data_IF_098394379353
#
_entry.id   IF_098394379353
#
_cell.length_a   1.000
_cell.length_b   1.000
_cell.length_c   1.000
_cell.angle_alpha   90.00
_cell.angle_beta   90.00
_cell.angle_gamma   90.00
#
_symmetry.space_group_name_H-M   'P 1'
#
loop_
_entity.id
_entity.type
_entity.pdbx_description
1 polymer ?
#
# COMPACT_ATOMS: atom_id res chain seq x y z
N UNK A 1 -32.84 -9.74 19.20
CA UNK A 1 -32.96 -8.87 20.70
C UNK A 1 -31.71 -8.28 20.54
N UNK A 2 -32.12 -7.30 21.91
CA UNK A 2 -30.85 -6.29 21.49
C UNK A 2 -29.52 -6.68 21.89
N UNK A 3 -28.04 -6.71 21.88
CA UNK A 3 -27.53 -6.61 22.40
C UNK A 3 -27.36 -5.10 23.28
N UNK A 4 -27.02 -5.87 24.69
CA UNK A 4 -26.34 -4.49 25.88
C UNK A 4 -25.45 -3.42 25.39
N UNK A 5 -25.81 -2.66 25.34
CA UNK A 5 -24.19 -1.68 25.32
C UNK A 5 -23.57 -1.98 26.57
N UNK A 6 -22.20 -2.38 26.61
CA UNK A 6 -21.83 -2.83 27.99
C UNK A 6 -21.36 -1.87 28.71
N UNK A 7 -21.29 -0.19 28.15
CA UNK A 7 -20.67 0.85 28.63
C UNK A 7 -21.41 1.45 29.70
N UNK A 8 -22.67 0.42 30.18
CA UNK A 8 -23.32 1.11 31.39
C UNK A 8 -23.14 -0.06 32.40
N UNK A 9 -22.09 0.51 32.99
CA UNK A 9 -21.04 -0.50 34.43
C UNK A 9 -22.31 -0.55 35.42
N UNK A 10 -22.88 1.00 35.87
CA UNK A 10 -23.79 1.04 36.57
C UNK A 10 -25.07 0.16 36.96
N UNK A 11 -25.67 0.42 35.86
CA UNK A 11 -26.91 -0.52 35.89
C UNK A 11 -26.24 -2.37 35.27
N UNK A 12 -25.41 -2.26 35.16
CA UNK A 12 -24.42 -3.92 35.18
C UNK A 12 -24.28 -4.23 36.44
N UNK A 13 -23.55 -3.31 37.55
CA UNK A 13 -23.14 -4.29 38.93
C UNK A 13 -24.55 -4.19 39.44
N UNK A 14 -25.33 -3.12 39.38
CA UNK A 14 -26.74 -3.19 40.09
C UNK A 14 -27.61 -4.53 39.56
N UNK A 15 -27.42 -5.01 38.29
CA UNK A 15 -28.63 -6.07 38.51
C UNK A 15 -27.59 -7.16 38.99
N UNK A 16 -25.99 -7.31 38.84
CA UNK A 16 -25.48 -8.22 39.16
C UNK A 16 -25.29 -8.50 40.84
N UNK A 17 -25.52 -7.60 41.65
CA UNK A 17 -25.80 -7.12 43.06
C UNK A 17 -27.54 -7.45 43.75
N UNK A 18 -28.17 -7.14 43.01
CA UNK A 18 -29.78 -6.91 43.30
C UNK A 18 -30.34 -8.46 42.85
N UNK A 19 -29.95 -9.26 41.92
CA UNK A 19 -31.23 -10.44 41.71
C UNK A 19 -30.67 -11.16 42.78
N UNK A 20 -31.32 -11.29 43.87
CA UNK A 20 -31.06 -12.37 45.03
C UNK A 20 -32.06 -13.39 45.08
N UNK A 21 -32.43 -13.33 44.21
CA UNK A 21 -33.11 -14.56 44.35
C UNK A 21 -33.06 -15.44 42.76
N UNK A 22 -32.42 -15.46 42.16
CA UNK A 22 -31.79 -15.80 40.97
C UNK A 22 -30.93 -17.33 41.35
N UNK A 23 -31.60 -18.83 40.70
CA UNK A 23 -30.69 -19.36 41.09
C UNK A 23 -29.27 -19.40 40.79
N UNK A 24 -28.76 -20.40 41.40
CA UNK A 24 -27.31 -20.28 41.23
C UNK A 24 -26.45 -21.11 39.87
N UNK A 25 -27.58 -22.06 39.71
CA UNK A 25 -27.26 -22.22 38.09
C UNK A 25 -27.14 -21.42 36.90
N UNK A 26 -28.32 -20.27 37.24
CA UNK A 26 -28.62 -19.50 36.27
C UNK A 26 -27.87 -18.74 36.50
N UNK A 27 -27.56 -17.95 37.76
CA UNK A 27 -26.08 -17.15 37.74
C UNK A 27 -24.89 -17.62 37.26
N UNK A 28 -24.48 -18.40 37.28
CA UNK A 28 -23.38 -19.24 37.38
C UNK A 28 -23.55 -19.10 35.50
N UNK A 29 -24.22 -19.36 34.56
CA UNK A 29 -24.64 -19.38 33.24
C UNK A 29 -24.65 -18.09 32.60
N UNK A 30 -25.34 -17.15 33.49
CA UNK A 30 -25.27 -15.68 33.17
C UNK A 30 -23.76 -15.12 33.25
N UNK A 31 -22.91 -15.36 34.43
CA UNK A 31 -21.63 -14.84 34.34
C UNK A 31 -21.01 -15.31 33.32
N UNK A 32 -21.08 -16.79 32.89
CA UNK A 32 -20.43 -17.24 31.88
C UNK A 32 -20.41 -16.96 30.18
N UNK A 33 -21.87 -16.39 30.21
CA UNK A 33 -22.14 -15.18 28.88
C UNK A 33 -21.38 -14.08 28.85
N UNK A 34 -21.90 -13.55 30.62
CA UNK A 34 -20.92 -12.19 30.19
C UNK A 34 -19.29 -11.55 29.99
N UNK A 35 -18.43 -12.73 30.54
CA UNK A 35 -17.64 -13.15 30.94
C UNK A 35 -16.99 -13.45 29.08
N UNK A 36 -17.66 -14.28 28.33
CA UNK A 36 -17.63 -14.21 27.19
C UNK A 36 -17.76 -13.07 25.95
N UNK A 37 -18.89 -12.22 26.69
CA UNK A 37 -19.33 -11.56 25.67
C UNK A 37 -18.49 -9.95 26.02
N UNK A 38 -17.36 -9.88 27.13
CA UNK A 38 -16.62 -9.49 27.45
C UNK A 38 -15.34 -9.45 26.70
N UNK A 39 -14.69 -10.84 26.71
CA UNK A 39 -13.68 -11.17 25.75
C UNK A 39 -13.87 -10.92 24.50
N UNK A 40 -15.33 -10.89 23.82
CA UNK A 40 -15.33 -10.43 22.66
C UNK A 40 -15.31 -9.22 22.27
N UNK A 41 -15.70 -8.21 23.23
CA UNK A 41 -15.40 -6.91 23.27
C UNK A 41 -14.33 -5.91 23.13
N UNK A 42 -12.98 -6.83 24.68
CA UNK A 42 -11.95 -6.83 24.50
C UNK A 42 -10.84 -6.96 22.99
N UNK A 43 -11.33 -7.97 22.74
CA UNK A 43 -10.58 -8.32 21.01
C UNK A 43 -10.90 -7.21 20.02
N UNK A 44 -12.49 -6.99 20.50
CA UNK A 44 -12.95 -6.08 19.42
C UNK A 44 -11.92 -3.90 19.39
N UNK A 45 -11.84 -4.01 20.84
CA UNK A 45 -10.90 -2.04 21.05
C UNK A 45 -9.74 -2.52 20.63
N UNK A 46 -8.85 -3.85 20.78
CA UNK A 46 -7.71 -4.09 20.42
C UNK A 46 -7.54 -4.24 18.89
N UNK A 47 -8.59 -5.11 17.72
CA UNK A 47 -8.98 -4.42 16.74
C UNK A 47 -8.85 -2.99 16.24
N UNK A 48 -9.75 -2.03 16.93
CA UNK A 48 -10.05 -0.92 16.38
C UNK A 48 -9.10 -0.28 16.73
N UNK A 49 -8.29 -0.33 17.65
CA UNK A 49 -6.79 0.55 17.99
C UNK A 49 -5.65 0.46 16.90
N UNK A 50 -5.31 -0.47 16.42
CA UNK A 50 -5.04 -1.54 15.77
C UNK A 50 -5.45 -0.47 14.38
N UNK A 51 -6.67 -0.44 13.77
CA UNK A 51 -7.31 -0.09 12.97
C UNK A 51 -6.41 1.49 12.68
N UNK A 52 -6.83 2.38 13.96
CA UNK A 52 -6.69 3.98 13.84
C UNK A 52 -5.06 3.92 14.18
N UNK A 53 -4.07 3.04 14.50
CA UNK A 53 -2.78 3.54 14.24
C UNK A 53 -2.54 3.52 13.45
N UNK A 54 -2.72 2.36 12.01
CA UNK A 54 -2.56 1.98 10.57
C UNK A 54 -3.55 3.39 9.88
N UNK A 55 -4.68 3.73 10.48
CA UNK A 55 -5.04 5.17 9.43
C UNK A 55 -4.28 6.41 10.01
N UNK A 56 -3.61 6.31 11.09
CA UNK A 56 -2.54 7.81 11.79
C UNK A 56 -1.49 7.64 10.97
N UNK A 57 -0.89 6.71 10.66
CA UNK A 57 0.68 6.52 9.79
C UNK A 57 0.23 6.43 8.83
N UNK A 58 -0.82 6.43 7.96
CA UNK A 58 -1.24 6.83 6.42
C UNK A 58 -1.41 8.26 6.56
N UNK A 59 -2.30 8.64 7.36
CA UNK A 59 -2.64 10.16 7.55
C UNK A 59 -1.18 10.95 7.26
N UNK A 60 -0.46 10.87 8.25
CA UNK A 60 0.93 10.87 8.96
C UNK A 60 1.86 11.52 7.53
N UNK A 61 1.71 10.64 7.02
CA UNK A 61 2.45 10.30 5.30
C UNK A 61 1.61 10.62 4.14
N UNK A 62 0.41 11.06 4.40
CA UNK A 62 -0.08 12.03 2.75
C UNK A 62 0.45 13.08 2.70
N UNK A 63 0.32 13.66 1.86
CA UNK A 63 1.27 15.10 1.20
C UNK A 63 0.02 16.11 1.89
N UNK A 64 -1.23 15.32 1.48
CA UNK A 64 -2.64 16.40 1.94
C UNK A 64 -2.34 16.82 3.68
N UNK A 65 -1.94 16.16 4.00
CA UNK A 65 -1.78 16.70 5.56
C UNK A 65 -0.11 17.19 5.86
N UNK A 66 0.33 16.61 5.69
CA UNK A 66 2.20 17.15 5.32
C UNK A 66 2.16 18.33 5.06
N UNK A 67 1.94 18.87 4.05
CA UNK A 67 1.57 20.08 3.40
C UNK A 67 0.04 20.85 3.70
N UNK A 68 -0.41 20.49 4.36
CA UNK A 68 -1.60 21.02 5.07
C UNK A 68 -1.84 22.09 6.05
N UNK A 69 -2.91 22.86 5.99
CA UNK A 69 -2.79 24.16 6.77
C UNK A 69 -2.51 23.58 8.35
N UNK A 70 -1.73 24.45 9.47
CA UNK A 70 -1.52 24.18 10.59
C UNK A 70 -3.08 23.88 11.20
N UNK A 71 -4.14 24.80 10.80
CA UNK A 71 -5.40 23.98 11.09
C UNK A 71 -6.16 22.61 10.62
N UNK A 72 -5.62 22.64 9.65
CA UNK A 72 -6.25 20.98 9.31
C UNK A 72 -5.52 19.76 9.87
N UNK A 73 -3.90 20.01 10.31
CA UNK A 73 -3.21 19.66 10.55
C UNK A 73 -4.03 19.22 12.09
N UNK A 74 -4.55 20.46 13.33
CA UNK A 74 -4.68 20.00 14.27
C UNK A 74 -6.12 19.25 14.18
N UNK A 75 -6.76 19.67 13.58
CA UNK A 75 -8.50 18.92 13.81
C UNK A 75 -8.22 17.72 13.09
N UNK A 76 -7.50 17.34 12.45
CA UNK A 76 -7.17 15.83 11.82
C UNK A 76 -6.44 15.36 12.68
N UNK A 77 -5.11 15.47 13.41
CA UNK A 77 -4.99 14.89 14.65
C UNK A 77 -5.65 14.83 16.11
N UNK A 78 -6.15 15.73 16.34
CA UNK A 78 -7.07 15.80 17.67
C UNK A 78 -8.25 15.34 17.35
N UNK A 79 -8.95 14.70 15.72
CA UNK A 79 -9.94 13.50 15.56
C UNK A 79 -9.42 12.22 16.13
N UNK A 80 -7.93 12.20 15.41
CA UNK A 80 -7.53 10.88 15.70
C UNK A 80 -6.85 10.48 17.35
N UNK A 81 -6.41 11.79 18.04
CA UNK A 81 -5.86 11.29 19.44
C UNK A 81 -7.40 10.94 19.88
N UNK A 82 -8.55 11.48 20.00
CA UNK A 82 -9.90 11.39 20.54
C UNK A 82 -10.23 10.07 20.47
N UNK A 83 -10.19 9.62 19.33
CA UNK A 83 -10.72 8.24 19.11
C UNK A 83 -9.67 7.08 19.85
N UNK A 84 -8.11 7.81 19.73
CA UNK A 84 -7.46 6.45 20.12
C UNK A 84 -7.45 6.27 21.98
N UNK A 85 -7.61 7.90 22.77
CA UNK A 85 -7.90 7.70 23.96
C UNK A 85 -8.73 7.15 24.30
N UNK A 86 -10.08 7.36 23.54
CA UNK A 86 -11.73 6.70 24.10
C UNK A 86 -11.50 5.06 23.79
N UNK A 87 -10.75 4.15 22.92
CA UNK A 87 -10.46 2.77 22.42
C UNK A 87 -9.59 2.47 23.50
N UNK A 88 -8.25 2.97 24.13
CA UNK A 88 -7.73 2.86 25.07
C UNK A 88 -8.26 2.95 26.79
N UNK A 89 -9.47 3.73 27.06
CA UNK A 89 -10.01 3.69 28.35
C UNK A 89 -10.58 2.58 28.13
N UNK A 90 -11.94 2.05 26.99
CA UNK A 90 -12.64 0.94 26.72
C UNK A 90 -12.02 -0.04 26.55
N UNK A 91 -10.63 -0.28 26.22
CA UNK A 91 -10.19 -1.26 26.23
C UNK A 91 -9.89 -2.11 27.91
N UNK A 92 -8.95 -0.76 28.42
CA UNK A 92 -8.44 -1.10 30.01
C UNK A 92 -10.23 -1.35 31.18
N UNK A 93 -10.98 -0.82 30.83
CA UNK A 93 -12.23 -0.92 31.28
C UNK A 93 -12.32 -2.19 31.37
N UNK A 94 -12.85 -2.63 30.15
CA UNK A 94 -13.27 -3.98 29.96
C UNK A 94 -12.56 -5.09 30.62
N UNK A 95 -10.74 -5.08 30.28
CA UNK A 95 -9.66 -5.85 30.96
C UNK A 95 -10.33 -6.03 32.93
N UNK A 96 -10.30 -4.56 33.04
CA UNK A 96 -10.80 -4.69 34.62
C UNK A 96 -11.53 -5.73 34.89
N UNK A 97 -12.25 -5.28 34.09
CA UNK A 97 -13.99 -5.93 34.18
C UNK A 97 -14.27 -7.18 33.99
N UNK A 98 -13.11 -7.87 33.23
CA UNK A 98 -13.11 -8.93 32.94
C UNK A 98 -12.56 -10.23 34.37
N UNK A 99 -11.73 -9.23 34.87
CA UNK A 99 -10.65 -9.64 36.08
C UNK A 99 -11.56 -9.76 36.98
N UNK A 100 -12.52 -8.84 37.27
CA UNK A 100 -13.10 -8.62 38.80
C UNK A 100 -14.64 -9.65 38.35
N UNK A 101 -15.02 -9.93 37.18
CA UNK A 101 -16.13 -11.09 37.05
C UNK A 101 -15.59 -12.38 37.26
N UNK A 102 -14.49 -12.47 36.60
CA UNK A 102 -13.28 -14.18 36.96
C UNK A 102 -13.67 -14.14 38.64
N UNK A 103 -13.48 -13.33 39.54
CA UNK A 103 -13.09 -13.22 40.20
C UNK A 103 -14.51 -13.80 41.31
N UNK A 104 -15.91 -12.94 40.70
CA UNK A 104 -17.14 -13.42 41.16
C UNK A 104 -16.96 -14.74 40.74
N UNK A 105 -16.94 -15.08 39.52
CA UNK A 105 -17.33 -16.47 39.38
C UNK A 105 -16.79 -17.80 39.95
N UNK A 106 -15.55 -16.96 40.19
CA UNK A 106 -14.46 -18.47 41.49
C UNK A 106 -15.28 -18.52 42.51
N UNK A 107 -16.06 -17.01 42.99
CA UNK A 107 -16.52 -16.96 44.55
C UNK A 107 -17.74 -17.86 44.54
N UNK A 108 -18.94 -17.96 43.19
CA UNK A 108 -19.43 -18.23 42.68
C UNK A 108 -19.57 -19.67 43.05
N UNK A 109 -18.60 -20.71 42.07
CA UNK A 109 -18.51 -22.15 41.62
C UNK A 109 -17.42 -22.36 42.91
N UNK A 110 -17.16 -21.60 43.63
CA UNK A 110 -16.51 -22.30 45.12
C UNK A 110 -17.76 -23.33 45.99
N UNK A 111 -18.92 -22.46 45.87
CA UNK A 111 -19.92 -23.02 46.90
C UNK A 111 -20.79 -24.45 45.24
N UNK A 112 -20.45 -24.47 44.45
CA UNK A 112 -20.66 -25.01 43.65
C UNK A 112 -20.03 -26.96 42.73
N UNK A 113 -19.02 -26.83 43.76
CA UNK A 113 -18.09 -27.95 43.24
C UNK A 113 -17.36 -27.88 41.76
N UNK A 114 -16.14 -27.93 41.53
CA UNK A 114 -15.11 -27.36 40.82
C UNK A 114 -14.38 -28.00 39.97
N UNK A 115 -15.00 -27.76 38.39
CA UNK A 115 -13.90 -28.92 37.21
C UNK A 115 -13.88 -27.54 36.18
N UNK A 116 -15.04 -26.38 35.52
CA UNK A 116 -14.91 -25.66 34.86
C UNK A 116 -14.24 -24.44 35.12
N UNK A 117 -14.07 -23.96 36.77
CA UNK A 117 -13.38 -22.88 36.77
C UNK A 117 -11.76 -22.69 35.82
N UNK A 118 -11.35 -23.48 36.07
CA UNK A 118 -9.66 -23.23 35.57
C UNK A 118 -9.60 -22.47 34.04
N UNK A 119 -10.71 -22.57 33.51
CA UNK A 119 -10.96 -21.66 32.02
C UNK A 119 -10.34 -20.48 32.11
N UNK A 120 -11.51 -20.02 33.03
CA UNK A 120 -11.55 -18.50 33.07
C UNK A 120 -10.73 -17.72 33.85
N UNK A 121 -10.24 -18.75 34.19
CA UNK A 121 -8.83 -18.34 35.09
C UNK A 121 -7.13 -18.01 34.16
N UNK A 122 -6.90 -18.87 33.28
CA UNK A 122 -6.25 -18.54 32.28
C UNK A 122 -6.54 -17.83 31.13
N UNK A 123 -7.69 -17.59 30.91
CA UNK A 123 -8.49 -16.15 30.01
C UNK A 123 -8.06 -14.87 30.48
N UNK A 124 -8.63 -14.48 31.77
CA UNK A 124 -8.15 -13.41 33.16
C UNK A 124 -6.79 -13.39 33.10
N UNK A 125 -6.03 -14.81 32.98
CA UNK A 125 -4.20 -14.30 33.28
C UNK A 125 -3.69 -13.93 32.13
N UNK A 126 -4.30 -14.43 30.52
CA UNK A 126 -4.21 -13.89 29.36
C UNK A 126 -4.59 -12.65 28.91
N UNK A 127 -5.76 -12.16 29.56
CA UNK A 127 -5.80 -10.64 29.26
C UNK A 127 -5.23 -9.61 30.16
N UNK A 128 -4.49 -9.95 31.30
CA UNK A 128 -3.28 -9.27 31.73
C UNK A 128 -2.47 -8.58 31.14
N UNK A 129 -1.51 -9.87 30.61
CA UNK A 129 -0.25 -9.76 29.69
C UNK A 129 -0.93 -9.26 28.64
N UNK A 130 -2.00 -9.71 27.91
CA UNK A 130 -2.34 -8.95 26.91
C UNK A 130 -2.75 -6.76 26.70
N UNK A 131 -3.51 -6.71 28.32
CA UNK A 131 -3.73 -5.79 28.96
C UNK A 131 -2.37 -5.02 28.81
N UNK A 132 -0.97 -4.98 29.29
CA UNK A 132 0.11 -4.72 29.63
C UNK A 132 0.40 -4.59 28.21
N UNK A 133 0.39 -5.44 27.02
CA UNK A 133 1.57 -5.53 25.70
C UNK A 133 0.89 -4.48 25.45
N UNK A 134 -0.60 -4.02 25.11
CA UNK A 134 -1.62 -3.40 24.20
C UNK A 134 -1.09 -1.79 24.50
N UNK A 135 -1.99 -1.76 26.04
CA UNK A 135 -1.40 -0.42 26.86
C UNK A 135 -0.15 0.59 26.35
N UNK A 136 0.94 -0.23 26.11
CA UNK A 136 2.31 0.40 26.08
C UNK A 136 2.51 0.61 24.44
N UNK A 137 1.66 -0.18 23.07
CA UNK A 137 1.78 0.07 22.65
C UNK A 137 0.47 1.18 22.23
N UNK A 138 -0.55 1.42 23.20
CA UNK A 138 -1.42 2.23 22.66
C UNK A 138 -0.41 3.78 23.07
N UNK A 139 -0.07 3.91 24.45
CA UNK A 139 0.57 4.85 24.97
C UNK A 139 1.73 5.42 24.15
N UNK A 140 2.43 4.64 23.37
CA UNK A 140 3.19 5.22 22.22
C UNK A 140 2.05 6.25 21.14
N UNK A 141 1.28 5.57 20.74
CA UNK A 141 0.66 5.74 19.41
C UNK A 141 -0.42 7.09 20.14
N UNK A 142 -0.65 7.23 21.22
CA UNK A 142 -1.29 8.73 21.51
C UNK A 142 -0.08 9.66 22.06
N UNK A 143 1.51 9.09 22.13
CA UNK A 143 2.46 10.34 22.61
C UNK A 143 2.93 10.96 21.11
N UNK A 144 2.85 9.84 19.76
CA UNK A 144 3.09 10.03 18.64
C UNK A 144 2.24 11.01 18.22
N UNK A 145 0.92 10.67 18.31
CA UNK A 145 -0.56 11.75 17.82
C UNK A 145 -0.28 13.32 18.48
N UNK A 146 -0.06 13.07 20.04
CA UNK A 146 0.40 14.52 20.64
C UNK A 146 1.75 15.14 20.33
N UNK A 147 2.28 14.38 19.88
CA UNK A 147 3.63 15.07 19.37
C UNK A 147 3.09 15.91 17.95
N UNK A 148 2.89 15.67 17.19
CA UNK A 148 2.35 16.15 15.66
C UNK A 148 1.20 17.03 16.35
N UNK A 149 0.37 17.07 17.33
CA UNK A 149 -0.96 18.05 17.54
C UNK A 149 -0.27 19.05 18.18
N UNK A 150 0.94 19.49 19.21
CA UNK A 150 1.97 20.09 19.56
C UNK A 150 2.59 20.62 18.97
N UNK A 151 3.00 19.84 17.44
CA UNK A 151 3.78 20.39 16.46
C UNK A 151 2.91 21.74 15.51
N UNK A 152 1.76 21.25 15.34
CA UNK A 152 0.85 21.67 14.48
C UNK A 152 0.26 22.65 15.36
N UNK A 153 -0.34 22.92 16.74
CA UNK A 153 -0.29 24.19 17.52
C UNK A 153 0.89 25.14 17.31
N UNK A 154 1.92 24.77 17.78
CA UNK A 154 3.19 25.61 17.41
C UNK A 154 2.80 26.21 15.66
N UNK A 155 3.10 25.80 14.89
CA UNK A 155 2.96 26.24 13.63
C UNK A 155 1.89 27.29 13.26
N UNK A 156 0.92 27.28 13.73
CA UNK A 156 -0.60 27.60 14.22
C UNK A 156 -0.36 28.65 14.68
N UNK A 157 0.64 28.71 15.53
CA UNK A 157 0.89 30.19 16.59
C UNK A 157 1.83 31.01 16.12
N UNK A 158 3.00 31.00 15.70
CA UNK A 158 3.88 31.48 15.27
C UNK A 158 3.87 31.50 13.47
N UNK A 159 2.92 31.10 12.76
CA UNK A 159 2.51 30.89 11.46
C UNK A 159 1.57 32.23 11.26
N UNK A 160 2.26 32.87 9.87
CA UNK A 160 1.24 33.84 9.77
C UNK A 160 -0.33 33.71 9.28
N UNK A 161 -0.95 34.24 10.15
CA UNK A 161 -2.63 33.64 9.97
C UNK A 161 -3.62 34.43 8.51
N UNK A 162 -2.61 34.83 7.63
CA UNK A 162 -2.88 35.30 6.83
C UNK A 162 -2.47 35.03 5.22
N UNK A 163 -2.76 34.56 4.33
CA UNK A 163 -2.81 34.64 2.54
C UNK A 163 -1.54 34.93 2.17
N UNK A 164 -0.61 35.65 3.03
CA UNK A 164 0.01 36.58 2.34
C UNK A 164 1.13 35.68 1.41
N UNK A 165 2.00 35.64 0.60
CA UNK A 165 3.73 35.24 0.03
C UNK A 165 4.50 34.24 1.12
N UNK A 166 4.41 35.31 2.15
CA UNK A 166 5.37 34.56 3.36
C UNK A 166 5.05 32.89 3.85
N UNK A 167 3.39 33.33 3.71
CA UNK A 167 3.05 31.87 4.30
C UNK A 167 2.97 30.86 3.16
N UNK A 168 2.95 31.30 1.97
CA UNK A 168 3.71 30.35 1.12
C UNK A 168 4.97 29.76 0.64
N UNK A 169 5.81 30.84 1.20
CA UNK A 169 7.44 30.62 1.18
C UNK A 169 7.53 29.82 2.74
N UNK A 170 6.94 29.49 3.24
CA UNK A 170 7.10 28.97 4.69
C UNK A 170 6.69 27.75 4.17
N UNK A 171 5.56 27.31 3.77
CA UNK A 171 4.97 26.05 3.31
C UNK A 171 5.91 25.32 2.01
N UNK A 172 6.66 26.23 1.49
CA UNK A 172 8.07 25.61 0.36
C UNK A 172 9.05 25.52 1.43
N UNK A 173 9.32 25.69 2.25
CA UNK A 173 10.60 25.63 3.01
C UNK A 173 10.34 24.67 4.02
N UNK A 174 9.32 23.96 4.76
CA UNK A 174 8.63 23.31 5.71
C UNK A 174 8.38 22.14 4.77
N UNK A 175 8.30 22.19 2.92
CA UNK A 175 8.15 21.02 2.24
C UNK A 175 9.91 20.78 1.96
N UNK A 176 10.48 21.79 1.68
CA UNK A 176 12.33 21.27 1.49
C UNK A 176 13.03 20.67 3.02
N UNK A 177 12.20 21.28 4.21
CA UNK A 177 12.93 20.94 5.75
C UNK A 177 12.73 19.36 5.44
N UNK A 178 11.13 18.87 5.50
CA UNK A 178 10.95 16.76 5.87
C UNK A 178 11.49 17.00 4.26
N UNK A 179 11.39 17.38 3.35
CA UNK A 179 12.33 16.52 2.21
C UNK A 179 13.56 15.91 2.90
N UNK A 180 14.22 17.25 3.39
CA UNK A 180 15.82 17.30 3.92
C UNK A 180 15.87 16.02 5.06
N UNK A 181 14.91 16.24 5.80
CA UNK A 181 14.64 15.35 6.98
C UNK A 181 14.79 14.05 6.73
N UNK A 182 13.74 13.62 5.83
CA UNK A 182 13.34 12.45 5.51
C UNK A 182 14.35 11.59 4.73
N UNK A 183 15.11 12.66 3.84
CA UNK A 183 16.31 11.64 3.59
C UNK A 183 17.44 11.69 4.10
N UNK A 184 17.91 12.38 5.09
CA UNK A 184 18.66 12.02 6.28
C UNK A 184 18.69 11.13 7.14
N UNK A 185 17.19 10.58 7.35
CA UNK A 185 16.67 9.85 8.49
C UNK A 185 17.20 8.37 7.92
N UNK A 186 17.15 8.34 6.64
CA UNK A 186 17.43 7.43 5.27
C UNK A 186 19.01 7.07 5.00
N UNK A 187 19.76 8.26 4.63
CA UNK A 187 21.65 8.29 4.66
C UNK A 187 21.55 7.81 6.45
N UNK A 188 21.62 8.72 7.20
CA UNK A 188 22.22 8.33 8.56
C UNK A 188 21.63 6.97 9.19
N UNK A 189 20.27 6.49 8.96
CA UNK A 189 20.47 4.25 8.89
C UNK A 189 21.21 3.75 7.91
N UNK A 190 21.55 4.18 6.89
CA UNK A 190 22.67 3.13 5.89
C UNK A 190 23.69 3.40 6.48
N UNK A 191 23.92 4.22 6.76
CA UNK A 191 25.60 4.62 7.34
C UNK A 191 25.80 4.15 8.71
N UNK A 192 24.33 3.78 9.56
CA UNK A 192 24.74 3.27 10.90
C UNK A 192 24.64 1.33 10.30
N UNK A 193 23.95 0.99 9.30
CA UNK A 193 23.51 -0.28 8.81
C UNK A 193 25.14 -0.80 8.17
N UNK A 194 25.89 0.26 7.60
CA UNK A 194 27.10 -0.09 7.02
C UNK A 194 28.15 0.17 8.18
N UNK A 195 27.96 0.88 9.09
CA UNK A 195 29.14 0.79 10.53
C UNK A 195 28.86 -0.55 10.81
N UNK A 196 27.57 -1.01 11.29
CA UNK A 196 27.55 -2.50 11.97
C UNK A 196 28.06 -3.65 11.31
N UNK A 197 27.93 -3.42 9.71
CA UNK A 197 28.53 -4.38 8.41
C UNK A 197 30.48 -4.31 8.93
N UNK A 198 30.24 -3.06 8.41
CA UNK A 198 32.62 -3.15 9.15
C UNK A 198 32.72 -2.83 10.49
N UNK A 199 32.01 -3.02 11.49
CA UNK A 199 32.12 -3.45 12.29
C UNK A 199 32.32 -5.33 12.96
N UNK A 200 31.48 -5.70 12.37
CA UNK A 200 30.96 -7.26 12.31
C UNK A 200 31.94 -7.52 11.49
N UNK A 201 32.73 -7.19 10.00
CA UNK A 201 33.90 -7.53 9.28
C UNK A 201 34.81 -7.53 10.24
N UNK A 202 35.13 -6.07 11.01
CA UNK A 202 36.51 -6.23 11.43
C UNK A 202 36.53 -7.30 13.24
N UNK A 203 35.56 -7.70 13.33
CA UNK A 203 35.30 -8.64 14.65
C UNK A 203 35.94 -9.91 13.71
N UNK A 204 35.26 -10.66 12.63
CA UNK A 204 35.42 -11.65 12.05
C UNK A 204 37.47 -11.51 11.59
N UNK A 205 37.18 -10.66 11.28
CA UNK A 205 39.35 -10.34 10.96
C UNK A 205 39.81 -10.29 11.98
N UNK A 206 39.11 -9.78 13.06
CA UNK A 206 40.18 -9.74 14.47
C UNK A 206 40.18 -11.71 14.88
N UNK A 207 39.26 -12.40 15.03
CA UNK A 207 38.59 -13.60 14.93
C UNK A 207 39.68 -14.49 14.00
N UNK A 208 39.87 -14.62 12.64
CA UNK A 208 40.92 -15.23 11.90
C UNK A 208 42.43 -14.42 12.55
N UNK A 209 42.59 -13.37 12.33
CA UNK A 209 43.80 -12.98 12.90
C UNK A 209 44.25 -13.76 14.08
N UNK A 210 43.69 -14.30 15.20
CA UNK A 210 43.65 -14.70 15.99
C UNK A 210 44.27 -15.78 15.77
N UNK A 211 43.21 -16.88 15.25
CA UNK A 211 43.68 -18.75 14.75
C UNK A 211 44.82 -18.18 13.87
N UNK A 212 45.16 -17.15 13.13
CA UNK A 212 46.25 -17.44 12.17
C UNK A 212 47.70 -16.61 13.30
N UNK A 213 47.38 -16.75 14.57
CA UNK A 213 48.36 -16.57 15.42
C UNK A 213 48.44 -17.54 16.44
N UNK A 214 47.61 -18.38 16.72
CA UNK A 214 47.39 -19.72 17.46
C UNK A 214 48.00 -21.04 16.82
N UNK A 215 47.82 -20.61 15.45
CA UNK A 215 48.52 -21.80 14.07
C UNK A 215 50.28 -21.51 14.36
N UNK A 216 50.33 -20.16 14.64
CA UNK A 216 51.79 -20.30 14.39
C UNK A 216 52.80 -20.19 15.51
N UNK A 217 52.30 -20.85 16.56
CA UNK A 217 53.41 -21.63 17.89
C UNK A 217 53.67 -23.03 17.37
N UNK A 218 53.06 -23.33 16.42
CA UNK A 218 53.64 -25.24 16.53
C UNK A 218 53.90 -25.48 15.23
N UNK A 219 54.81 -24.85 14.18
CA UNK A 219 55.77 -25.42 13.38
C UNK A 219 56.88 -24.43 13.00
N UNK A 220 57.66 -24.56 13.82
CA UNK A 220 58.99 -23.83 12.99
C UNK A 220 59.98 -25.00 13.46
N UNK A 221 60.32 -26.21 12.23
CA UNK A 221 61.54 -26.31 12.10
C UNK A 221 62.07 -26.71 10.72
N UNK A 222 63.35 -26.48 10.16
CA UNK A 222 63.35 -27.15 8.67
C UNK A 222 63.03 -26.23 7.42
N UNK A 223 63.42 -24.62 7.05
CA UNK A 223 64.71 -25.16 5.94
C UNK A 223 63.78 -24.55 4.76
N UNK A 224 63.89 -23.45 3.77
CA UNK A 224 63.82 -23.39 2.66
C UNK A 224 63.33 -24.09 1.92
N UNK A 225 62.19 -23.34 0.91
CA UNK A 225 62.83 -22.96 -0.59
C UNK A 225 61.99 -21.83 -1.31
N UNK A 226 62.27 -21.14 -1.76
CA UNK A 226 62.13 -20.02 -2.48
C UNK A 226 61.06 -20.36 -3.95
N UNK A 227 60.31 -19.32 -4.84
CA UNK A 227 59.86 -19.25 -6.06
C UNK A 227 58.63 -20.02 -6.52
N UNK A 228 58.11 -18.76 -7.40
CA UNK A 228 57.05 -18.83 -8.16
C UNK A 228 55.19 -19.04 -8.37
N UNK A 229 54.91 -18.44 -7.22
CA UNK A 229 53.29 -18.36 -7.91
C UNK A 229 52.73 -17.50 -9.18
N UNK A 230 53.72 -16.80 -9.55
CA UNK A 230 53.41 -16.63 -11.03
C UNK A 230 52.50 -17.37 -12.15
N UNK A 231 53.54 -18.56 -11.88
CA UNK A 231 53.10 -19.48 -12.49
C UNK A 231 51.43 -20.34 -12.29
N UNK A 232 51.13 -20.35 -11.20
CA UNK A 232 49.89 -20.45 -10.52
C UNK A 232 48.58 -19.76 -11.31
N UNK A 233 48.80 -17.84 -11.22
CA UNK A 233 47.91 -17.56 -11.80
C UNK A 233 47.69 -17.62 -13.13
N UNK A 234 48.48 -17.82 -13.83
CA UNK A 234 48.65 -18.09 -15.64
C UNK A 234 47.78 -19.42 -15.90
N UNK A 235 47.31 -20.19 -15.11
CA UNK A 235 46.78 -21.54 -15.26
C UNK A 235 45.66 -20.90 -15.39
N UNK A 236 44.67 -20.66 -14.29
CA UNK A 236 43.60 -19.78 -13.48
C UNK A 236 43.32 -19.60 -14.67
N UNK A 237 43.75 -18.50 -15.20
CA UNK A 237 43.41 -17.28 -16.84
C UNK A 237 43.61 -17.96 -17.76
N UNK A 238 43.55 -19.53 -17.89
CA UNK A 238 42.97 -20.18 -19.07
C UNK A 238 42.12 -21.07 -19.54
N UNK A 239 41.18 -21.14 -18.10
CA UNK A 239 40.03 -22.41 -17.97
C UNK A 239 38.85 -21.07 -18.18
N UNK A 240 38.70 -20.38 -18.24
CA UNK A 240 37.23 -19.24 -18.83
C UNK A 240 36.92 -18.66 -19.75
N UNK A 241 38.02 -19.19 -21.15
CA UNK A 241 37.44 -18.09 -22.51
C UNK A 241 37.65 -19.63 -22.95
N UNK A 242 37.09 -19.91 -24.02
CA UNK A 242 36.44 -20.58 -25.18
C UNK A 242 36.41 -21.78 -24.88
N UNK A 243 35.49 -22.68 -24.68
CA UNK A 243 34.79 -23.47 -25.95
C UNK A 243 33.04 -22.86 -26.08
N UNK A 244 32.55 -23.41 -27.22
CA UNK A 244 31.53 -22.99 -27.84
C UNK A 244 31.02 -24.55 -28.82
N UNK A 245 29.91 -25.15 -28.10
CA UNK A 245 28.92 -25.93 -29.07
C UNK A 245 29.91 -27.15 -29.72
N UNK A 246 28.69 -27.80 -29.55
CA UNK A 246 28.43 -28.56 -31.02
C UNK A 246 26.84 -29.65 -30.54
N UNK A 247 25.66 -29.53 -31.21
CA UNK A 247 25.35 -29.55 -32.35
C UNK A 247 24.11 -31.36 -32.51
N UNK A 248 23.19 -31.63 -32.13
CA UNK A 248 22.30 -32.70 -33.18
C UNK A 248 22.02 -34.09 -32.33
N UNK A 249 20.85 -34.40 -32.52
CA UNK A 249 20.40 -34.63 -33.57
C UNK A 249 18.46 -35.22 -32.98
N UNK A 250 17.46 -34.63 -33.94
CA UNK A 250 16.34 -35.14 -35.00
C UNK A 250 15.12 -35.85 -33.16
N UNK A 251 13.96 -35.35 -33.91
CA UNK A 251 12.66 -36.19 -33.99
C UNK A 251 11.83 -34.63 -34.30
N UNK A 252 11.22 -34.92 -35.61
CA UNK A 252 10.03 -35.51 -36.53
C UNK A 252 8.33 -35.30 -35.78
N UNK A 253 7.38 -34.51 -36.85
CA UNK A 253 6.59 -35.05 -37.59
C UNK A 253 6.30 -34.04 -38.93
N UNK A 254 5.22 -34.32 -39.25
CA UNK A 254 5.10 -33.70 -40.92
C UNK A 254 3.84 -32.74 -41.07
N UNK A 255 3.67 -31.33 -41.62
CA UNK A 255 2.70 -31.73 -42.76
C UNK A 255 2.63 -30.32 -43.71
N UNK A 256 2.60 -30.65 -45.04
CA UNK A 256 2.00 -29.70 -45.90
C UNK A 256 1.31 -28.13 -45.86
N UNK A 257 1.15 -27.75 -47.04
CA UNK A 257 0.62 -27.58 -48.37
C UNK A 257 1.14 -25.65 -48.66
N UNK A 258 1.44 -25.23 -49.79
CA UNK A 258 1.58 -25.99 -51.30
C UNK A 258 2.21 -24.82 -52.11
N UNK A 259 2.38 -24.54 -53.20
CA UNK A 259 3.34 -23.33 -54.47
C UNK A 259 2.30 -23.13 -55.49
N UNK A 260 2.15 -22.08 -56.12
CA UNK A 260 1.51 -21.40 -57.50
C UNK A 260 2.27 -19.94 -57.69
N UNK A 261 3.16 -20.15 -58.75
CA UNK A 261 3.09 -19.73 -60.26
C UNK A 261 2.75 -18.51 -60.73
N UNK A 262 3.17 -17.65 -61.58
CA UNK A 262 4.15 -17.87 -62.66
C UNK A 262 3.95 -16.60 -63.58
N UNK A 263 5.24 -15.65 -63.64
CA UNK A 263 6.07 -15.86 -65.03
C UNK A 263 5.45 -14.61 -65.66
N UNK A 264 6.77 -14.30 -67.03
CA UNK A 264 6.73 -13.28 -67.97
C UNK A 264 6.90 -12.19 -67.58
N UNK A 265 7.45 -11.04 -68.60
CA UNK A 265 8.45 -11.26 -69.80
C UNK A 265 9.75 -10.79 -70.28
N UNK A 266 9.80 -10.69 -71.87
CA UNK A 266 11.58 -10.40 -71.91
C UNK A 266 11.09 -8.55 -72.30
N UNK A 267 12.72 -7.78 -73.43
CA UNK A 267 13.84 -8.81 -73.82
C UNK A 267 14.76 -8.30 -74.05
N UNK A 268 15.42 -7.95 -74.82
CA UNK A 268 17.14 -7.72 -74.95
C UNK A 268 16.90 -6.17 -76.19
N UNK A 269 18.92 -5.56 -75.51
CA UNK A 269 19.37 -5.20 -76.81
C UNK A 269 20.36 -4.49 -75.76
N UNK A 270 21.87 -4.63 -76.69
CA UNK A 270 23.27 -4.54 -76.17
C UNK A 270 23.81 -3.29 -76.65
N UNK A 271 25.26 -3.13 -76.72
CA UNK A 271 25.97 -1.92 -75.85
C UNK A 271 26.35 -0.69 -76.55
N UNK A 272 27.17 0.46 -75.25
CA UNK A 272 28.11 0.80 -75.44
C UNK A 272 29.21 1.31 -74.45
N UNK A 273 30.20 0.96 -74.96
CA UNK A 273 31.47 1.32 -73.72
C UNK A 273 31.60 2.84 -73.83
N UNK A 274 31.52 3.42 -72.74
CA UNK A 274 32.35 4.89 -72.65
C UNK A 274 32.38 5.09 -70.87
N UNK A 275 33.90 5.00 -70.14
CA UNK A 275 34.17 5.41 -69.39
C UNK A 275 35.55 5.79 -69.91
N UNK A 276 35.78 7.33 -69.24
CA UNK A 276 35.91 7.93 -67.79
C UNK A 276 35.80 9.23 -67.96
N UNK A 277 34.60 10.11 -67.62
CA UNK A 277 35.65 11.56 -66.77
C UNK A 277 34.23 11.68 -65.51
N UNK A 278 35.51 11.86 -64.13
CA UNK A 278 34.67 11.73 -62.88
C UNK A 278 34.23 13.52 -62.95
N UNK A 279 33.74 13.74 -62.59
CA UNK A 279 33.46 14.45 -61.04
C UNK A 279 32.12 14.26 -59.91
N UNK A 280 32.18 13.90 -58.94
CA UNK A 280 31.48 14.71 -57.99
C UNK A 280 30.56 13.81 -57.40
N UNK A 281 30.58 12.32 -56.46
CA UNK A 281 29.70 12.20 -55.84
C UNK A 281 28.95 12.96 -54.60
N UNK A 282 28.50 14.16 -54.83
CA UNK A 282 28.16 15.35 -54.16
C UNK A 282 26.49 15.09 -54.40
N UNK A 283 26.01 14.84 -55.53
CA UNK A 283 24.35 14.69 -56.16
C UNK A 283 23.72 13.80 -56.01
N UNK A 284 23.82 12.69 -55.79
CA UNK A 284 23.02 11.30 -55.09
C UNK A 284 22.82 11.37 -53.62
N UNK A 285 23.72 11.76 -53.17
CA UNK A 285 24.31 12.37 -51.66
C UNK A 285 23.23 13.40 -51.08
N UNK A 286 22.98 14.31 -51.75
CA UNK A 286 22.12 15.62 -52.00
C UNK A 286 20.49 15.21 -51.93
N UNK A 287 20.38 14.11 -52.79
CA UNK A 287 19.09 14.21 -52.93
C UNK A 287 18.56 13.23 -52.14
N UNK A 288 19.21 11.85 -51.63
CA UNK A 288 18.54 11.13 -50.52
C UNK A 288 18.57 11.65 -49.18
N UNK A 289 19.48 13.03 -49.25
CA UNK A 289 19.36 13.06 -47.40
C UNK A 289 18.35 14.30 -47.63
N UNK A 290 17.85 15.15 -49.03
CA UNK A 290 16.80 15.82 -48.83
C UNK A 290 15.53 15.33 -48.65
N UNK A 291 15.64 13.65 -49.21
CA UNK A 291 14.37 13.33 -48.78
C UNK A 291 13.62 12.37 -47.19
N UNK A 292 15.06 12.86 -46.60
CA UNK A 292 15.10 12.06 -45.26
C UNK A 292 14.70 13.30 -44.33
N UNK A 293 15.26 14.41 -44.50
CA UNK A 293 14.88 15.46 -43.69
C UNK A 293 13.56 15.81 -43.22
N UNK A 294 12.33 15.60 -44.26
CA UNK A 294 10.72 15.77 -43.79
C UNK A 294 10.32 15.07 -42.75
N UNK A 295 10.62 13.24 -42.83
CA UNK A 295 9.82 12.48 -42.22
C UNK A 295 10.52 12.62 -41.07
N UNK A 296 12.17 13.50 -40.47
CA UNK A 296 12.34 13.58 -39.49
C UNK A 296 11.82 14.50 -38.55
N UNK A 297 11.42 15.67 -39.77
CA UNK A 297 11.02 16.81 -38.95
C UNK A 297 9.33 16.69 -38.81
N UNK A 298 8.61 15.47 -39.70
CA UNK A 298 7.23 14.92 -38.87
C UNK A 298 7.10 14.49 -38.19
N UNK A 299 8.30 13.64 -37.33
CA UNK A 299 8.10 12.81 -36.25
C UNK A 299 8.44 13.58 -35.02
N UNK A 300 9.36 15.14 -35.26
CA UNK A 300 9.89 15.61 -33.99
C UNK A 300 8.76 16.27 -33.75
N UNK A 301 7.95 17.39 -34.61
CA UNK A 301 6.88 17.67 -34.65
C UNK A 301 5.29 17.06 -34.12
N UNK A 302 5.28 15.73 -34.41
CA UNK A 302 4.30 14.48 -33.54
C UNK A 302 4.67 14.27 -32.19
N UNK A 303 6.08 14.11 -32.15
CA UNK A 303 6.81 13.73 -30.80
C UNK A 303 6.41 14.80 -29.47
N UNK A 304 6.64 16.14 -30.75
CA UNK A 304 6.70 17.68 -29.50
C UNK A 304 4.59 17.88 -29.19
N UNK A 305 3.99 17.59 -29.85
CA UNK A 305 2.44 17.60 -30.11
C UNK A 305 1.97 16.71 -29.17
N UNK A 306 2.27 15.53 -29.06
CA UNK A 306 2.19 14.42 -27.85
C UNK A 306 2.55 14.57 -26.68
N UNK A 307 3.80 14.78 -26.89
CA UNK A 307 4.17 15.49 -25.04
C UNK A 307 3.47 16.69 -24.90
N UNK A 308 3.00 17.74 -25.52
CA UNK A 308 1.95 18.85 -25.08
C UNK A 308 0.70 18.17 -24.39
N UNK A 309 -0.11 17.18 -25.06
CA UNK A 309 -0.95 16.39 -24.97
C UNK A 309 -0.84 16.04 -23.51
N UNK A 310 0.44 14.96 -23.79
CA UNK A 310 0.07 14.41 -22.23
C UNK A 310 0.91 14.98 -21.18
N UNK A 311 1.85 16.04 -21.26
CA UNK A 311 1.42 17.20 -20.11
C UNK A 311 0.25 17.92 -19.64
N UNK A 312 -0.86 17.78 -21.05
CA UNK A 312 -2.29 18.88 -20.23
C UNK A 312 -3.11 17.65 -19.78
N UNK A 313 -2.74 16.25 -19.70
CA UNK A 313 -3.47 15.14 -19.30
C UNK A 313 -3.31 14.75 -18.00
N UNK A 314 -1.61 15.06 -17.49
CA UNK A 314 -0.99 14.85 -16.81
C UNK A 314 -1.50 16.07 -15.59
N UNK A 315 -1.64 17.47 -15.88
CA UNK A 315 -1.95 18.49 -15.35
C UNK A 315 -3.17 18.40 -15.15
N UNK A 316 -4.36 18.09 -15.96
CA UNK A 316 -5.77 17.53 -15.27
C UNK A 316 -5.94 16.42 -14.05
N UNK A 317 -5.26 15.45 -14.55
CA UNK A 317 -5.03 13.96 -13.54
C UNK A 317 -4.72 14.92 -12.11
N UNK A 318 -3.44 15.86 -12.10
CA UNK A 318 -3.05 15.58 -10.42
C UNK A 318 -4.15 17.01 -10.23
N UNK A 319 -5.23 17.96 -10.84
CA UNK A 319 -5.68 18.67 -10.31
C UNK A 319 -6.64 18.38 -9.66
N UNK A 320 -7.52 16.96 -10.58
CA UNK A 320 -8.28 16.12 -9.96
C UNK A 320 -7.97 15.16 -8.79
N UNK A 321 -7.04 15.05 -8.69
CA UNK A 321 -6.46 13.57 -7.65
C UNK A 321 -6.89 13.88 -5.96
N UNK A 322 -6.68 14.96 -6.00
CA UNK A 322 -7.55 15.44 -4.44
C UNK A 322 -8.67 15.17 -4.32
N UNK A 323 -9.70 15.21 -5.41
CA UNK A 323 -10.98 15.08 -4.89
C UNK A 323 -11.72 13.68 -5.08
N UNK A 324 -10.58 12.97 -5.66
CA UNK A 324 -10.78 11.68 -5.85
C UNK A 324 -12.13 11.03 -5.08
N UNK A 325 -12.95 10.45 -4.76
CA UNK A 325 -14.00 9.63 -4.01
C UNK A 325 -12.81 8.49 -2.77
N UNK A 326 -13.01 8.79 -1.81
CA UNK A 326 -12.59 8.09 -0.46
C UNK A 326 -13.54 7.64 -0.12
N UNK A 327 -13.56 6.09 0.28
CA UNK A 327 -15.37 5.48 1.58
C UNK A 327 -14.58 6.17 3.20
N UNK A 328 -15.36 6.70 3.76
CA UNK A 328 -15.77 6.93 5.05
C UNK A 328 -15.46 5.75 5.69
N UNK A 329 -14.51 5.22 6.41
CA UNK A 329 -14.76 3.78 7.42
C UNK A 329 -14.77 4.04 8.57
N UNK A 330 -16.08 3.83 9.57
CA UNK A 330 -15.67 4.06 10.70
C UNK A 330 -16.80 2.66 11.66
N UNK A 331 -16.12 2.40 12.28
CA UNK A 331 -17.09 1.62 13.43
C UNK A 331 -18.13 1.77 14.10
N UNK A 332 -18.38 2.89 14.38
CA UNK A 332 -19.31 3.66 14.81
C UNK A 332 -20.09 4.56 14.44
N UNK A 333 -20.76 4.88 14.09
CA UNK A 333 -21.76 6.40 13.23
C UNK A 333 -23.07 6.81 14.32
N UNK A 334 -22.60 7.74 14.83
CA UNK A 334 -24.30 8.38 15.73
C UNK A 334 -25.21 8.75 14.79
N UNK A 335 -26.17 8.35 15.11
CA UNK A 335 -27.58 8.64 14.72
C UNK A 335 -27.89 7.22 13.81
N UNK A 336 -27.18 6.31 13.32
CA UNK A 336 -27.32 5.32 12.99
C UNK A 336 -28.53 4.28 13.47
N UNK A 337 -29.35 3.59 12.67
CA UNK A 337 -31.01 2.90 13.45
C UNK A 337 -30.55 1.62 13.37
N UNK A 338 -30.41 1.38 14.89
CA UNK A 338 -30.20 0.53 15.66
C UNK A 338 -30.54 -0.91 14.61
N UNK A 339 -31.83 -0.89 14.08
CA UNK A 339 -32.46 -1.65 12.98
C UNK A 339 -31.81 -2.29 11.81
N UNK A 340 -30.54 -1.24 11.34
CA UNK A 340 -29.97 -1.34 9.98
C UNK A 340 -28.76 -3.02 10.53
N UNK A 341 -29.01 -3.70 9.84
CA UNK A 341 -27.42 -4.94 9.75
C UNK A 341 -26.64 -4.67 8.72
N UNK A 342 -25.57 -4.33 9.02
CA UNK A 342 -24.37 -4.26 8.37
C UNK A 342 -24.38 -5.60 7.24
N UNK A 343 -24.18 -5.35 5.56
CA UNK A 343 -24.29 -6.16 4.42
C UNK A 343 -23.25 -7.05 4.35
N UNK A 344 -21.67 -6.63 4.94
CA UNK A 344 -20.82 -7.69 4.96
C UNK A 344 -20.11 -8.08 6.49
N UNK A 345 -20.08 -7.43 7.41
CA UNK A 345 -20.06 -7.64 8.92
C UNK A 345 -20.96 -8.26 9.80
N UNK A 346 -22.45 -8.42 9.12
CA UNK A 346 -23.17 -8.62 9.67
C UNK A 346 -23.44 -8.09 11.17
N UNK A 347 -22.72 -6.84 11.59
CA UNK A 347 -22.91 -5.94 12.71
C UNK A 347 -24.03 -5.22 12.49
N UNK A 348 -25.40 -5.20 13.60
CA UNK A 348 -26.19 -4.54 13.71
C UNK A 348 -25.89 -3.06 14.50
N UNK A 349 -26.84 -1.87 13.74
CA UNK A 349 -26.74 -0.65 14.44
C UNK A 349 -25.54 0.50 14.65
N UNK A 350 -24.50 -0.36 14.58
CA UNK A 350 -22.99 0.49 14.45
C UNK A 350 -22.34 1.28 13.09
N UNK A 351 -22.86 0.99 12.54
CA UNK A 351 -22.20 1.71 10.70
C UNK A 351 -23.17 1.03 9.70
N UNK A 352 -23.35 1.96 8.29
CA UNK A 352 -24.16 1.66 7.32
C UNK A 352 -22.79 0.85 6.66
N UNK A 353 -23.46 -0.10 5.12
CA UNK A 353 -23.00 -1.26 5.31
C UNK A 353 -21.72 -0.58 4.40
N UNK A 354 -21.84 0.89 4.05
CA UNK A 354 -20.73 1.57 2.75
C UNK A 354 -19.32 1.67 3.45
N UNK A 355 -19.99 2.16 5.04
CA UNK A 355 -18.98 2.69 5.94
C UNK A 355 -18.61 1.01 6.69
N UNK A 356 -18.56 -0.04 6.59
CA UNK A 356 -17.92 -1.10 7.46
C UNK A 356 -16.29 -0.84 7.28
N UNK A 357 -15.58 -0.91 7.80
CA UNK A 357 -14.41 -0.84 8.35
C UNK A 357 -13.91 -2.67 8.29
N UNK A 358 -15.02 -3.12 8.65
CA UNK A 358 -14.47 -4.68 8.57
C UNK A 358 -14.10 -5.13 7.08
N UNK A 359 -14.93 -5.06 6.48
CA UNK A 359 -14.88 -5.57 4.62
C UNK A 359 -14.36 -4.32 4.02
N UNK A 360 -12.98 -3.82 3.78
CA UNK A 360 -12.67 -2.55 2.91
C UNK A 360 -13.22 -2.42 1.75
N UNK A 361 -12.22 -3.31 0.94
CA UNK A 361 -12.29 -3.47 -0.54
C UNK A 361 -13.86 -3.73 -1.24
N UNK A 362 -14.11 -2.73 -2.25
CA UNK A 362 -15.03 -3.23 -3.15
C UNK A 362 -15.18 -4.09 -3.74
N UNK A 363 -14.21 -5.27 -4.17
CA UNK A 363 -13.98 -6.65 -4.69
C UNK A 363 -14.45 -7.80 -3.69
N UNK A 364 -13.91 -7.28 -2.98
CA UNK A 364 -14.46 -8.18 -1.88
C UNK A 364 -16.21 -8.26 -1.14
N UNK A 365 -16.07 -7.01 -0.91
CA UNK A 365 -17.58 -6.56 -0.59
C UNK A 365 -18.73 -7.34 -1.92
N UNK A 366 -18.16 -6.93 -3.20
CA UNK A 366 -18.71 -7.79 -4.18
C UNK A 366 -19.02 -9.29 -4.20
N UNK A 367 -17.99 -9.80 -4.04
CA UNK A 367 -18.02 -11.73 -3.59
C UNK A 367 -18.49 -12.27 -2.63
N UNK A 368 -18.76 -11.17 -1.22
CA UNK A 368 -19.92 -11.52 -0.14
C UNK A 368 -21.36 -11.57 -0.75
N UNK A 369 -21.25 -10.39 -1.34
CA UNK A 369 -22.92 -10.51 -2.25
C UNK A 369 -23.14 -11.10 -2.93
N UNK A 370 -22.67 -11.91 -3.76
CA UNK A 370 -22.29 -12.74 -4.78
C UNK A 370 -22.84 -14.25 -4.08
N UNK A 371 -21.90 -14.13 -3.35
CA UNK A 371 -22.17 -15.48 -2.40
C UNK A 371 -23.43 -15.99 -1.64
N UNK A 372 -23.58 -14.38 -0.76
CA UNK A 372 -24.69 -14.85 -0.06
C UNK A 372 -26.15 -14.31 -0.69
N UNK A 373 -26.10 -14.15 -1.82
CA UNK A 373 -27.29 -13.86 -3.14
C UNK A 373 -27.85 -12.85 -2.60
N UNK A 374 -27.44 -11.97 -2.61
CA UNK A 374 -27.74 -10.39 -2.63
C UNK A 374 -28.17 -9.96 -4.06
N UNK A 375 -28.43 -8.87 -3.99
CA UNK A 375 -29.15 -7.90 -5.25
C UNK A 375 -27.66 -6.91 -5.30
N UNK A 376 -27.00 -6.44 -5.95
CA UNK A 376 -26.08 -5.73 -6.41
C UNK A 376 -26.55 -4.19 -6.09
N UNK A 377 -28.04 -3.91 -6.66
CA UNK A 377 -28.14 -2.67 -6.36
C UNK A 377 -28.96 -2.43 -4.95
N UNK A 378 -29.13 -3.33 -4.49
CA UNK A 378 -29.93 -3.11 -2.83
C UNK A 378 -29.09 -3.79 -1.58
N UNK A 379 -28.27 -4.58 -1.62
CA UNK A 379 -27.57 -5.50 -0.56
C UNK A 379 -28.41 -6.61 -0.48
N UNK A 380 -29.95 -6.33 -0.51
CA UNK A 380 -30.54 -7.69 0.06
C UNK A 380 -31.14 -8.31 -1.12
N UNK A 381 -31.66 -9.66 -0.48
CA UNK A 381 -32.67 -10.18 -1.41
C UNK A 381 -33.48 -10.12 -1.64
N UNK A 382 -33.65 -9.40 -3.65
CA UNK A 382 -35.11 -9.23 -3.86
C UNK A 382 -35.37 -10.11 -5.00
N UNK A 383 -36.63 -10.50 -5.43
CA UNK A 383 -37.49 -11.60 -6.41
C UNK A 383 -36.92 -11.61 -7.68
N UNK A 384 -36.41 -10.63 -8.12
CA UNK A 384 -35.85 -10.02 -9.63
C UNK A 384 -34.92 -8.83 -9.08
N UNK A 385 -33.51 -9.21 -9.72
CA UNK A 385 -32.46 -8.32 -9.89
C UNK A 385 -31.78 -6.91 -10.60
N UNK A 386 -32.54 -7.54 -12.15
CA UNK A 386 -33.09 -6.69 -13.54
C UNK A 386 -34.33 -5.54 -12.71
N UNK A 387 -35.05 -6.62 -12.10
CA UNK A 387 -36.62 -5.44 -11.87
C UNK A 387 -36.59 -4.86 -10.40
N UNK A 388 -35.36 -4.44 -9.81
CA UNK A 388 -34.89 -4.25 -8.47
C UNK A 388 -35.16 -2.77 -8.60
N UNK A 389 -35.78 -2.32 -7.52
CA UNK A 389 -36.15 -0.83 -7.72
C UNK A 389 -35.36 0.43 -7.36
N UNK A 390 -34.07 -0.17 -7.28
CA UNK A 390 -32.82 0.54 -7.24
C UNK A 390 -31.97 0.16 -8.45
N UNK A 391 -32.00 -0.51 -9.37
CA UNK A 391 -31.19 -0.52 -10.52
C UNK A 391 -30.87 0.33 -11.65
N UNK A 392 -31.76 1.64 -11.48
CA UNK A 392 -31.39 2.83 -12.14
C UNK A 392 -31.22 4.16 -10.93
N UNK A 393 -30.18 3.69 -9.89
CA UNK A 393 -29.67 4.25 -9.05
C UNK A 393 -28.44 4.65 -9.23
N UNK A 394 -27.58 5.72 -9.86
CA UNK A 394 -26.14 5.92 -9.92
C UNK A 394 -25.52 5.70 -8.11
N UNK A 395 -24.12 4.82 -8.93
CA UNK A 395 -23.46 4.69 -8.02
C UNK A 395 -22.97 6.39 -7.81
N UNK A 396 -22.81 6.94 -6.22
CA UNK A 396 -22.54 7.95 -5.55
C UNK A 396 -20.77 8.09 -6.05
N UNK A 397 -19.83 7.10 -5.68
CA UNK A 397 -18.57 7.04 -6.42
C UNK A 397 -17.96 7.28 -8.00
N UNK A 398 -19.10 6.89 -8.72
CA UNK A 398 -18.67 6.70 -10.02
C UNK A 398 -19.49 7.48 -10.64
N UNK A 399 -20.32 8.89 -10.04
CA UNK A 399 -20.85 9.83 -10.87
C UNK A 399 -19.60 10.94 -10.24
N UNK A 400 -19.10 10.77 -9.25
CA UNK A 400 -17.61 11.69 -8.91
C UNK A 400 -16.60 11.78 -9.47
N UNK A 401 -16.54 10.55 -10.56
CA UNK A 401 -15.32 10.07 -11.28
C UNK A 401 -15.58 10.76 -12.88
N UNK A 402 -17.11 10.51 -13.19
CA UNK A 402 -17.60 10.50 -14.36
C UNK A 402 -17.35 12.08 -15.36
N UNK A 403 -17.13 11.99 -16.21
CA UNK A 403 -16.18 13.27 -17.02
C UNK A 403 -14.98 13.72 -16.49
N UNK A 404 -14.09 13.09 -15.40
CA UNK A 404 -12.95 13.07 -15.25
C UNK A 404 -12.19 12.95 -16.03
N UNK A 405 -10.72 13.40 -15.75
CA UNK A 405 -9.53 12.11 -16.10
C UNK A 405 -9.34 10.49 -15.72
N UNK A 406 -10.36 10.20 -14.29
CA UNK A 406 -10.60 9.22 -14.05
C UNK A 406 -11.36 8.44 -14.13
N UNK A 407 -12.36 9.00 -15.32
CA UNK A 407 -13.85 8.07 -15.45
C UNK A 407 -13.28 6.06 -16.01
N UNK A 408 -12.30 5.86 -16.67
CA UNK A 408 -11.90 4.78 -16.99
C UNK A 408 -11.75 3.66 -16.01
N UNK A 409 -11.79 4.34 -14.62
CA UNK A 409 -12.35 3.47 -13.54
C UNK A 409 -13.03 2.88 -13.39
N UNK A 410 -14.45 3.56 -13.71
CA UNK A 410 -15.72 2.93 -13.37
C UNK A 410 -15.92 1.72 -13.82
N UNK A 411 -16.22 0.94 -12.86
CA UNK A 411 -16.81 -0.64 -13.49
C UNK A 411 -18.12 -0.68 -14.79
N UNK A 412 -17.49 -1.50 -15.49
CA UNK A 412 -18.30 -1.59 -16.51
C UNK A 412 -19.48 -2.91 -16.04
N UNK A 413 -19.89 -3.04 -15.17
CA UNK A 413 -20.61 -4.14 -14.62
C UNK A 413 -22.54 -3.91 -14.54
N UNK A 414 -22.84 -2.50 -15.18
CA UNK A 414 -24.27 -2.60 -15.56
C UNK A 414 -24.71 -1.51 -14.38
N UNK A 415 -24.16 -1.39 -13.08
CA UNK A 415 -24.16 -0.45 -11.80
C UNK A 415 -24.51 -0.94 -10.83
N UNK A 416 -24.69 -0.43 -10.09
CA UNK A 416 -24.05 -0.98 -8.41
C UNK A 416 -24.45 -0.30 -7.14
N UNK A 417 -25.03 -0.37 -6.31
CA UNK A 417 -25.23 -0.35 -4.51
C UNK A 417 -23.59 0.94 -4.61
N UNK A 418 -23.43 1.83 -4.04
CA UNK A 418 -22.37 2.36 -3.43
C UNK A 418 -21.26 1.83 -2.68
N UNK A 419 -21.77 1.06 -1.64
CA UNK A 419 -20.82 0.37 -1.24
C UNK A 419 -20.18 -0.98 -1.70
N UNK A 420 -20.76 -1.35 -2.81
CA UNK A 420 -19.90 -2.34 -3.24
C UNK A 420 -18.82 -1.60 -4.18
N UNK A 421 -18.80 -0.44 -4.64
CA UNK A 421 -17.97 0.26 -5.90
C UNK A 421 -16.21 0.30 -5.10
N UNK A 422 -15.58 -0.27 -6.17
CA UNK A 422 -14.35 -0.33 -5.68
C UNK A 422 -13.11 0.69 -6.21
N UNK A 423 -14.07 2.05 -7.00
CA UNK A 423 -13.84 3.30 -7.10
C UNK A 423 -12.26 4.17 -6.02
N UNK A 424 -13.15 4.29 -4.61
CA UNK A 424 -12.05 4.73 -3.82
C UNK A 424 -11.09 3.64 -3.53
N UNK A 425 -11.36 2.80 -3.52
CA UNK A 425 -9.72 1.74 -3.88
C UNK A 425 -8.77 1.94 -4.46
N UNK A 426 -9.19 2.16 -5.91
CA UNK A 426 -8.35 2.78 -7.05
C UNK A 426 -7.78 3.90 -6.94
N UNK A 427 -7.44 4.52 -5.79
CA UNK A 427 -6.72 5.65 -5.93
C UNK A 427 -4.98 5.71 -5.86
N UNK A 428 -4.49 3.98 -5.70
CA UNK A 428 -3.36 4.04 -6.18
C UNK A 428 -3.13 3.93 -7.97
N UNK A 429 -4.06 3.24 -7.91
CA UNK A 429 -4.18 3.26 -9.96
C UNK A 429 -4.39 4.34 -10.48
N UNK A 430 -5.08 5.27 -9.84
CA UNK A 430 -5.41 6.69 -10.49
C UNK A 430 -3.82 7.17 -10.16
N UNK A 431 -3.26 7.29 -9.15
CA UNK A 431 -1.49 7.65 -9.16
C UNK A 431 -0.54 7.15 -10.02
N UNK A 432 -0.84 5.68 -9.88
CA UNK A 432 0.20 4.75 -10.92
C UNK A 432 0.21 5.20 -12.14
N UNK A 433 -1.17 5.70 -13.00
CA UNK A 433 -1.40 6.13 -14.39
C UNK A 433 -0.95 7.33 -14.14
N UNK A 434 -0.80 7.97 -13.46
CA UNK A 434 -0.06 9.81 -13.46
C UNK A 434 1.54 9.28 -13.55
N UNK A 435 1.91 8.38 -12.94
CA UNK A 435 3.38 8.24 -12.92
C UNK A 435 3.78 7.75 -14.24
N UNK A 436 3.11 6.62 -15.08
CA UNK A 436 3.78 6.25 -16.71
C UNK A 436 2.74 6.94 -17.08
N UNK A 437 2.29 8.10 -17.06
CA UNK A 437 2.30 9.28 -18.14
C UNK A 437 3.37 10.15 -18.26
N UNK A 438 3.84 10.39 -16.69
CA UNK A 438 5.40 11.16 -16.85
C UNK A 438 6.21 10.41 -17.76
N UNK A 439 6.44 9.29 -17.49
CA UNK A 439 7.71 8.17 -17.66
C UNK A 439 7.21 8.50 -19.24
N UNK A 440 6.26 8.33 -20.01
CA UNK A 440 6.13 8.37 -21.69
C UNK A 440 6.24 9.73 -21.78
N UNK A 441 5.91 10.50 -21.15
CA UNK A 441 6.65 12.26 -21.78
C UNK A 441 8.20 12.49 -21.35
N UNK A 442 8.84 11.45 -20.34
CA UNK A 442 9.91 11.78 -20.39
C UNK A 442 11.15 10.43 -21.56
N UNK A 443 10.40 9.64 -21.84
CA UNK A 443 11.27 9.06 -23.00
C UNK A 443 10.66 9.57 -24.08
N UNK A 444 9.66 9.72 -24.65
CA UNK A 444 9.22 11.07 -26.06
C UNK A 444 10.28 12.40 -25.91
N UNK A 445 11.23 12.72 -24.44
CA UNK A 445 11.83 14.28 -24.20
C UNK A 445 13.24 13.83 -24.42
N UNK A 446 13.48 11.90 -24.28
CA UNK A 446 14.87 11.56 -24.41
C UNK A 446 14.87 11.11 -25.96
N UNK A 447 14.16 11.08 -26.42
CA UNK A 447 14.22 10.60 -28.35
C UNK A 447 14.21 11.33 -28.91
N UNK A 448 13.76 13.09 -28.66
CA UNK A 448 13.69 14.26 -29.11
C UNK A 448 15.09 14.62 -29.07
N UNK A 449 16.02 14.44 -28.28
CA UNK A 449 17.40 15.07 -28.14
C UNK A 449 18.45 14.73 -29.57
N UNK A 450 18.76 15.72 -29.74
CA UNK A 450 19.67 15.76 -31.54
C UNK A 450 20.98 15.60 -30.79
N UNK A 451 21.79 15.17 -29.30
CA UNK A 451 23.03 14.89 -29.21
C UNK A 451 23.06 13.35 -28.92
N UNK A 452 22.12 12.27 -28.86
CA UNK A 452 22.09 11.19 -28.80
C UNK A 452 21.78 10.65 -30.06
N UNK A 453 21.26 11.13 -31.21
CA UNK A 453 21.24 10.52 -32.61
C UNK A 453 22.40 10.24 -32.58
N UNK A 454 23.32 11.45 -32.70
CA UNK A 454 24.64 11.14 -33.80
C UNK A 454 25.68 10.47 -32.78
N UNK A 455 25.80 9.87 -31.77
CA UNK A 455 26.03 8.65 -30.63
C UNK A 455 25.57 7.39 -31.73
N UNK A 456 24.12 7.17 -31.68
CA UNK A 456 23.67 5.86 -32.32
C UNK A 456 24.17 5.81 -34.25
N UNK A 457 24.79 6.94 -34.66
CA UNK A 457 25.05 6.82 -36.59
C UNK A 457 26.95 6.85 -36.10
N UNK A 458 27.50 6.87 -35.09
CA UNK A 458 28.97 6.79 -34.72
C UNK A 458 29.65 5.61 -34.17
N UNK A 459 28.79 4.42 -34.17
CA UNK A 459 28.89 2.93 -34.20
C UNK A 459 28.66 2.05 -35.84
#
# INVERSE_FOLDING_TARGET
>A
MSARDPDDDVKFLSSLMLDIQEDQTNRVTRVCKELQQIREAFNHEVSAAALIHLQWNYIVTEENFVLGTPAFRILTTDKQLRNMLSTRERFSRLASRFVYITRIYRDLHIAANWTKGAKWKTEAEAIIVELEKNRTRFDAVIKDMETELQKAEKDFREGPCTASAEHVNALFRRAFENLKGTNQDKTDKKIAELQALVEAQASELANIKKKIGEEKETTTSNEESDANDEKYFQVMLKEVKDDTEPDLETSFDENEELIVRSEADQSQEDPVETEPEAPSDQEETRQANQRKRPRQEEHRTRNAERIQELKSRVARMKIELPYFPFRLLEFQIQGVNGKIRCSFCATDGKHYSDSCPIVVNGDERWKIIQQTGGCQFCLLKCNDHQRCAYAGKPCFYCERVKGSSFEWLIPKDGGHHRALCNIPDKRREAQRRIENLQEEIEELSKDGNPQRQREKTAR
#
